data_IF_260785077287
#
_entry.id   IF_260785077287
#
_cell.length_a   1.000
_cell.length_b   1.000
_cell.length_c   1.000
_cell.angle_alpha   90.00
_cell.angle_beta   90.00
_cell.angle_gamma   90.00
#
_symmetry.space_group_name_H-M   'P 1'
#
loop_
_entity.id
_entity.type
_entity.pdbx_description
1 polymer ?
#
# COMPACT_ATOMS: atom_id res chain seq x y z
N UNK A 1 -1.93 9.24 13.45
CA UNK A 1 -1.27 9.00 11.97
C UNK A 1 -0.10 10.44 12.01
N UNK A 2 0.83 9.96 10.86
CA UNK A 2 1.65 11.04 10.75
C UNK A 2 1.37 11.34 9.43
N UNK A 3 2.32 12.88 8.97
CA UNK A 3 2.57 13.71 7.99
C UNK A 3 3.86 12.40 7.05
N UNK A 4 3.34 12.05 5.78
CA UNK A 4 3.93 11.14 5.34
C UNK A 4 5.29 11.74 4.06
N UNK A 5 5.12 13.04 4.26
CA UNK A 5 5.98 14.40 3.41
C UNK A 5 7.33 14.44 4.63
N UNK A 6 6.69 14.65 5.80
CA UNK A 6 7.58 15.02 6.70
C UNK A 6 8.73 14.08 7.18
N UNK A 7 7.81 12.99 7.21
CA UNK A 7 8.33 11.53 7.71
C UNK A 7 9.29 10.90 6.98
N UNK A 8 8.63 11.65 5.24
CA UNK A 8 10.75 10.77 4.14
C UNK A 8 11.31 12.12 4.70
N UNK A 9 10.95 13.07 4.96
CA UNK A 9 12.34 14.29 4.75
C UNK A 9 12.86 14.08 5.91
N UNK A 10 12.49 13.28 7.46
CA UNK A 10 12.91 13.09 8.57
C UNK A 10 14.21 11.77 8.38
N UNK A 11 13.25 10.89 7.16
CA UNK A 11 14.28 9.40 7.24
C UNK A 11 15.44 9.94 5.95
N UNK A 12 15.38 11.02 5.45
CA UNK A 12 16.17 11.51 4.08
C UNK A 12 17.70 11.95 4.69
N UNK A 13 17.25 12.55 6.10
CA UNK A 13 18.27 13.24 6.79
C UNK A 13 19.12 12.54 7.45
N UNK A 14 18.61 11.02 8.11
CA UNK A 14 19.28 10.28 8.90
C UNK A 14 20.07 9.32 7.58
N UNK A 15 20.00 9.34 6.56
CA UNK A 15 20.89 8.41 5.75
C UNK A 15 22.44 8.47 5.60
N UNK A 16 22.90 7.96 5.80
CA UNK A 16 24.67 8.09 5.46
C UNK A 16 24.97 8.52 4.47
N UNK A 17 26.02 9.61 4.45
CA UNK A 17 26.38 10.34 3.63
C UNK A 17 26.88 9.90 1.89
N UNK A 18 27.38 8.49 2.58
CA UNK A 18 28.08 7.59 1.44
C UNK A 18 27.30 7.09 0.61
N UNK A 19 25.81 6.81 0.94
CA UNK A 19 24.67 6.05 0.26
C UNK A 19 23.45 6.75 -0.21
N UNK A 20 24.15 8.36 -0.70
CA UNK A 20 23.31 9.22 -1.20
C UNK A 20 23.68 9.41 -2.93
N UNK A 21 24.41 8.09 -3.21
CA UNK A 21 25.13 7.96 -4.68
C UNK A 21 23.75 7.49 -5.27
N UNK A 22 23.55 7.80 -6.62
CA UNK A 22 22.74 7.30 -7.42
C UNK A 22 22.35 5.70 -7.78
N UNK A 23 23.21 5.33 -7.49
CA UNK A 23 23.62 3.58 -7.14
C UNK A 23 22.53 2.99 -6.15
N UNK A 24 22.14 3.63 -4.98
CA UNK A 24 21.72 3.41 -4.24
C UNK A 24 19.90 3.09 -4.53
N UNK A 25 19.32 1.97 -3.66
CA UNK A 25 17.44 2.21 -3.87
C UNK A 25 17.47 2.16 -2.43
N UNK A 26 16.62 3.50 -1.55
CA UNK A 26 16.22 3.66 -0.51
C UNK A 26 15.01 3.18 -0.18
N UNK A 27 15.18 1.66 0.81
CA UNK A 27 13.33 1.46 0.85
C UNK A 27 13.32 1.66 2.67
N UNK A 28 12.25 2.49 2.81
CA UNK A 28 12.40 2.45 4.62
C UNK A 28 10.73 1.47 4.64
N UNK A 29 10.98 0.23 5.26
CA UNK A 29 9.19 -0.53 6.27
C UNK A 29 9.60 0.54 7.15
N UNK A 30 8.35 0.51 7.46
CA UNK A 30 7.88 0.28 8.87
C UNK A 30 6.22 0.42 9.48
N UNK A 31 5.90 0.16 10.91
CA UNK A 31 4.48 -0.04 11.24
C UNK A 31 3.80 1.53 11.64
N UNK A 32 4.37 2.52 11.35
CA UNK A 32 4.06 3.71 11.46
C UNK A 32 3.19 3.92 10.27
N UNK A 33 1.75 4.53 10.66
CA UNK A 33 0.60 4.57 9.90
C UNK A 33 0.88 6.22 9.67
N UNK A 34 1.08 6.44 8.28
CA UNK A 34 1.25 7.91 7.52
C UNK A 34 0.27 8.31 6.38
N UNK A 35 -0.15 9.39 6.44
CA UNK A 35 -0.85 9.36 5.41
C UNK A 35 -0.50 11.05 4.49
N UNK A 36 -0.84 11.65 3.11
CA UNK A 36 -0.76 12.73 2.34
C UNK A 36 -1.93 13.35 2.50
N UNK A 37 -1.15 15.33 2.60
CA UNK A 37 -2.52 15.77 2.67
C UNK A 37 -2.53 16.38 1.42
N UNK A 38 -4.03 15.83 0.42
CA UNK A 38 -4.48 16.02 -0.80
C UNK A 38 -5.31 17.48 -0.38
N UNK A 39 -4.87 18.67 -1.39
CA UNK A 39 -5.51 19.78 -1.42
C UNK A 39 -6.83 19.80 -2.21
N UNK A 40 -7.21 19.00 -2.77
CA UNK A 40 -8.25 19.38 -3.95
C UNK A 40 -9.32 18.92 -2.82
N UNK A 41 -9.24 17.77 -2.61
CA UNK A 41 -10.29 17.18 -1.19
C UNK A 41 -9.90 17.83 0.35
N UNK A 42 -9.24 18.42 0.37
CA UNK A 42 -8.61 19.16 1.97
C UNK A 42 -8.79 17.97 2.92
N UNK A 43 -8.22 16.95 2.97
CA UNK A 43 -8.19 15.92 3.97
C UNK A 43 -6.81 15.15 3.72
N UNK A 44 -6.36 14.63 4.75
CA UNK A 44 -5.54 13.51 4.55
C UNK A 44 -5.95 11.86 4.29
N UNK A 45 -4.78 11.35 2.75
CA UNK A 45 -5.73 9.82 2.63
C UNK A 45 -4.29 9.19 3.46
N UNK A 46 -4.58 8.12 4.29
CA UNK A 46 -3.91 7.26 4.41
C UNK A 46 -3.31 6.34 3.37
N UNK A 47 -1.84 6.29 3.21
CA UNK A 47 -0.84 5.66 2.28
C UNK A 47 -0.14 4.37 2.77
N UNK A 48 0.06 3.67 1.80
CA UNK A 48 0.17 1.75 2.10
C UNK A 48 1.76 2.44 1.63
N UNK A 49 2.05 3.00 0.90
CA UNK A 49 3.53 3.75 0.11
C UNK A 49 3.70 4.91 -0.32
N UNK A 50 4.30 5.50 0.01
CA UNK A 50 5.11 7.07 -0.89
C UNK A 50 6.28 6.63 -1.99
N UNK A 51 6.21 6.49 -2.89
CA UNK A 51 7.57 6.35 -3.85
C UNK A 51 8.54 7.50 -4.12
N UNK A 52 9.58 7.58 -3.98
CA UNK A 52 10.30 8.51 -4.27
C UNK A 52 11.99 7.89 -4.50
N UNK A 53 12.90 8.43 -4.18
CA UNK A 53 14.08 8.20 -4.30
C UNK A 53 14.66 7.18 -2.99
N UNK A 54 13.92 7.91 -1.85
CA UNK A 54 13.97 7.33 -0.63
C UNK A 54 12.73 6.39 -0.60
N UNK A 55 12.11 5.40 -0.89
CA UNK A 55 10.49 4.80 -0.86
C UNK A 55 9.95 4.55 0.96
N UNK A 56 8.89 4.84 0.50
CA UNK A 56 8.46 4.81 2.26
C UNK A 56 7.33 4.02 2.63
N UNK A 57 7.30 2.76 2.94
CA UNK A 57 6.31 1.79 2.81
C UNK A 57 5.91 1.39 4.40
N UNK A 58 5.07 1.39 4.95
CA UNK A 58 3.82 1.05 5.83
C UNK A 58 2.90 -0.30 6.05
N UNK A 59 3.40 -1.03 6.74
CA UNK A 59 2.20 -2.33 7.00
C UNK A 59 1.45 -2.10 7.37
N UNK A 60 1.03 -1.15 8.62
CA UNK A 60 -0.60 -0.54 8.65
C UNK A 60 -1.27 0.23 7.99
N UNK A 61 -0.77 1.14 6.91
CA UNK A 61 -0.79 1.83 6.31
C UNK A 61 -1.67 0.50 5.22
N UNK A 62 -0.84 -0.58 4.54
CA UNK A 62 -1.37 -1.80 3.97
C UNK A 62 -3.22 -2.29 4.53
N UNK A 63 -3.10 -2.22 5.84
CA UNK A 63 -4.14 -2.87 6.40
C UNK A 63 -5.82 -1.43 6.28
N UNK A 64 -4.82 -0.29 6.55
CA UNK A 64 -5.80 0.74 6.76
C UNK A 64 -5.98 2.15 5.43
N UNK A 65 -5.21 1.73 4.24
CA UNK A 65 -5.07 3.11 3.06
C UNK A 65 -5.96 2.23 2.38
N UNK A 66 -5.89 1.28 1.90
CA UNK A 66 -6.90 0.59 1.06
C UNK A 66 -8.28 0.66 1.80
N UNK A 67 -9.70 0.66 1.11
CA UNK A 67 -10.68 0.61 1.88
C UNK A 67 -11.21 -0.60 1.29
N UNK A 68 -11.78 -0.92 2.90
CA UNK A 68 -12.81 -2.35 2.90
C UNK A 68 -13.56 -2.43 2.04
N UNK A 69 -14.45 -3.95 1.95
CA UNK A 69 -15.65 -3.96 0.86
C UNK A 69 -16.81 -3.08 1.24
N UNK A 70 -17.04 -2.55 0.46
CA UNK A 70 -18.32 -1.77 0.57
C UNK A 70 -19.52 -2.00 1.42
N UNK A 71 -19.67 -3.45 1.27
CA UNK A 71 -21.07 -4.48 2.62
C UNK A 71 -20.51 -4.13 3.63
N UNK A 72 -19.16 -4.04 4.12
CA UNK A 72 -18.04 -3.42 5.38
C UNK A 72 -18.97 -2.60 6.00
N UNK A 73 -19.00 -1.55 4.95
CA UNK A 73 -19.94 0.12 5.31
C UNK A 73 -20.82 -0.40 5.85
N UNK A 74 -21.55 -0.96 4.69
CA UNK A 74 -22.98 -0.78 4.65
C UNK A 74 -23.27 -1.58 6.16
N UNK A 75 -23.27 -2.80 6.41
CA UNK A 75 -23.54 -3.28 7.88
C UNK A 75 -23.11 -2.46 9.44
N UNK A 76 -21.76 -1.56 8.83
CA UNK A 76 -21.32 -1.18 9.89
C UNK A 76 -22.36 0.57 10.04
N UNK A 77 -23.10 0.55 9.35
CA UNK A 77 -24.20 1.51 9.43
C UNK A 77 -25.38 1.31 9.94
N UNK A 78 -25.73 -0.15 9.30
CA UNK A 78 -27.09 -0.56 9.41
C UNK A 78 -27.07 -1.17 10.98
N UNK A 79 -26.26 -1.21 11.98
CA UNK A 79 -26.04 -1.57 12.76
C UNK A 79 -25.83 -0.65 14.10
N UNK A 80 -25.27 0.87 13.59
CA UNK A 80 -25.14 1.60 14.27
C UNK A 80 -26.43 2.07 14.39
N UNK A 81 -27.35 2.41 13.14
CA UNK A 81 -28.83 2.53 13.48
C UNK A 81 -29.70 1.89 13.73
N UNK A 82 -29.77 0.82 14.15
CA UNK A 82 -30.23 -0.08 15.04
C UNK A 82 -29.96 -0.06 16.53
N UNK A 83 -28.76 0.80 16.73
CA UNK A 83 -28.48 0.89 18.07
C UNK A 83 -27.66 -0.44 18.62
N UNK A 84 -27.14 -1.30 17.45
CA UNK A 84 -26.61 -2.09 18.22
C UNK A 84 -25.26 -2.25 18.44
N UNK A 85 -24.50 -1.98 19.43
CA UNK A 85 -23.02 -2.27 19.30
C UNK A 85 -22.05 -3.12 19.56
N UNK A 86 -22.22 -3.82 18.18
CA UNK A 86 -21.62 -4.86 18.50
C UNK A 86 -20.24 -4.78 18.23
N UNK A 87 -18.99 -5.50 18.88
CA UNK A 87 -18.00 -5.52 19.11
C UNK A 87 -17.02 -5.75 17.44
N UNK A 88 -16.25 -4.99 17.07
CA UNK A 88 -15.87 -4.67 15.74
C UNK A 88 -15.08 -6.01 14.76
N UNK A 89 -14.86 -6.24 16.08
CA UNK A 89 -13.75 -8.04 16.30
C UNK A 89 -14.57 -8.71 15.69
N UNK A 90 -16.16 -8.64 15.93
CA UNK A 90 -17.60 -10.26 15.82
C UNK A 90 -17.50 -9.46 13.89
N UNK A 91 -17.96 -8.14 13.96
CA UNK A 91 -18.14 -7.66 12.41
C UNK A 91 -17.23 -7.91 11.59
N UNK A 92 -15.61 -7.73 11.94
CA UNK A 92 -14.15 -8.16 11.03
C UNK A 92 -14.99 -9.99 11.16
N UNK A 93 -14.71 -10.52 11.45
CA UNK A 93 -14.88 -11.92 11.22
C UNK A 93 -16.25 -12.19 10.20
N UNK A 94 -16.60 -11.98 10.09
CA UNK A 94 -18.07 -12.10 9.19
C UNK A 94 -17.30 -11.46 7.42
N UNK A 95 -15.89 -10.97 7.55
CA UNK A 95 -15.57 -11.00 6.33
C UNK A 95 -13.80 -10.87 6.06
N UNK A 96 -14.09 -11.80 7.21
CA UNK A 96 -12.65 -12.87 6.70
C UNK A 96 -11.94 -13.03 6.14
N UNK A 97 -10.88 -13.21 5.41
CA UNK A 97 -10.46 -12.95 4.14
C UNK A 97 -11.17 -12.23 3.06
N UNK A 98 -11.30 -11.38 3.31
CA UNK A 98 -11.81 -9.96 2.06
C UNK A 98 -10.94 -8.66 2.46
N UNK A 99 -10.43 -8.47 3.54
CA UNK A 99 -9.51 -7.95 3.32
C UNK A 99 -8.21 -8.39 4.41
N UNK A 100 -7.53 -7.64 4.05
CA UNK A 100 -5.95 -7.90 5.06
C UNK A 100 -5.84 -7.15 6.59
N UNK A 101 -6.08 -7.90 7.77
CA UNK A 101 -5.81 -7.18 8.87
C UNK A 101 -4.50 -7.18 9.60
N UNK A 102 -3.89 -6.21 10.41
CA UNK A 102 -3.01 -6.65 11.30
C UNK A 102 -2.60 -8.06 11.79
N UNK A 103 -1.51 -8.35 11.97
CA UNK A 103 -0.87 -9.49 12.02
C UNK A 103 -1.39 -10.86 11.13
N UNK A 104 -1.88 -10.09 9.57
CA UNK A 104 -2.34 -10.88 8.84
C UNK A 104 -0.76 -11.32 7.96
N UNK A 105 -0.40 -12.81 7.99
CA UNK A 105 1.00 -13.28 7.70
C UNK A 105 0.76 -13.36 6.03
N UNK A 106 0.27 -12.47 5.22
CA UNK A 106 0.00 -12.30 3.80
C UNK A 106 0.63 -10.77 3.62
N UNK A 107 0.76 -9.91 5.00
CA UNK A 107 0.79 -8.67 4.51
C UNK A 107 2.48 -9.00 4.07
N UNK A 108 3.52 -10.08 4.17
CA UNK A 108 4.66 -10.09 3.87
C UNK A 108 4.88 -10.30 2.41
N UNK A 109 3.88 -11.01 1.59
CA UNK A 109 3.73 -11.16 -0.13
C UNK A 109 3.05 -10.12 -0.26
N UNK A 110 1.79 -9.64 0.09
CA UNK A 110 1.88 -7.78 0.01
C UNK A 110 3.06 -7.10 -0.30
N UNK A 111 3.66 -6.79 0.70
CA UNK A 111 5.08 -6.15 0.83
C UNK A 111 6.14 -6.29 -0.01
N UNK A 112 6.34 -7.29 -1.11
CA UNK A 112 6.89 -7.91 -2.01
C UNK A 112 6.21 -6.48 -3.22
N UNK A 113 4.89 -6.43 -3.40
CA UNK A 113 4.29 -5.86 -4.50
C UNK A 113 4.52 -4.17 -4.45
N UNK A 114 4.82 -3.58 -2.67
CA UNK A 114 4.71 -2.31 -2.81
C UNK A 114 6.46 -1.88 -2.97
N UNK A 115 7.11 -2.73 -2.25
CA UNK A 115 8.52 -2.67 -3.42
C UNK A 115 8.82 -3.03 -4.46
N UNK A 116 7.97 -3.65 -5.29
CA UNK A 116 7.97 -3.44 -6.71
C UNK A 116 7.42 -2.73 -7.56
N UNK A 117 6.68 -1.67 -6.62
CA UNK A 117 6.23 -0.66 -7.01
C UNK A 117 7.47 0.06 -6.55
N UNK A 118 8.37 0.69 -5.83
CA UNK A 118 9.20 1.28 -5.06
C UNK A 118 10.45 1.03 -6.26
N UNK A 119 10.22 -0.26 -7.09
CA UNK A 119 11.52 -0.25 -7.87
C UNK A 119 10.94 0.32 -8.96
N UNK A 120 10.06 -0.46 -9.41
CA UNK A 120 9.71 0.58 -11.10
C UNK A 120 9.51 2.06 -10.73
N UNK A 121 8.94 2.63 -9.88
CA UNK A 121 9.17 3.93 -9.72
C UNK A 121 10.42 4.23 -10.11
N UNK A 122 11.76 3.87 -9.35
CA UNK A 122 13.26 4.30 -9.23
C UNK A 122 13.47 3.86 -10.89
N UNK A 123 13.11 2.96 -11.65
CA UNK A 123 13.41 3.44 -12.95
C UNK A 123 12.66 3.15 -14.13
N UNK A 124 11.62 3.98 -14.09
CA UNK A 124 10.69 4.50 -14.93
C UNK A 124 9.84 5.66 -14.50
N UNK A 125 10.10 6.42 -13.41
CA UNK A 125 9.19 7.96 -12.96
C UNK A 125 7.86 7.20 -12.68
N UNK A 126 7.33 5.87 -13.04
CA UNK A 126 5.80 5.38 -12.76
C UNK A 126 5.82 4.13 -12.16
N UNK A 127 5.50 4.13 -10.89
CA UNK A 127 4.74 3.33 -10.01
C UNK A 127 4.09 2.19 -10.42
N UNK A 128 3.00 2.96 -11.03
CA UNK A 128 1.79 2.20 -10.95
C UNK A 128 0.64 1.47 -12.63
N UNK A 129 0.54 0.56 -12.27
CA UNK A 129 -0.40 -0.08 -13.83
C UNK A 129 -1.58 0.10 -13.37
N UNK A 130 -2.40 0.23 -14.59
CA UNK A 130 -4.01 0.39 -14.02
C UNK A 130 -4.20 -1.10 -14.18
N UNK A 131 -4.04 -1.80 -14.47
CA UNK A 131 -4.51 -3.57 -15.13
C UNK A 131 -4.43 -4.20 -13.33
N UNK A 132 -5.54 -5.05 -13.40
CA UNK A 132 -6.14 -4.94 -11.84
C UNK A 132 -5.38 -6.49 -11.13
N UNK A 133 -4.82 -7.24 -12.20
CA UNK A 133 -4.02 -8.20 -12.30
C UNK A 133 -2.71 -8.28 -12.08
N UNK A 134 -2.20 -6.94 -12.11
CA UNK A 134 -0.81 -6.88 -12.11
C UNK A 134 -0.25 -6.82 -11.02
N UNK A 135 1.22 -6.76 -10.58
CA UNK A 135 1.41 -6.97 -9.23
C UNK A 135 1.97 -5.53 -8.84
N UNK A 136 1.78 -4.73 -10.10
CA UNK A 136 2.08 -3.41 -9.63
C UNK A 136 0.77 -1.77 -9.87
N UNK A 137 -0.57 -2.98 -9.61
CA UNK A 137 -1.70 -1.85 -9.64
C UNK A 137 -2.00 -1.34 -8.76
N UNK A 138 -2.04 0.38 -8.57
CA UNK A 138 -2.65 1.13 -7.68
C UNK A 138 -3.59 0.78 -7.31
N UNK A 139 -4.53 -0.48 -6.01
CA UNK A 139 -5.24 -1.01 -4.99
C UNK A 139 -5.83 0.03 -4.48
N UNK A 140 -6.69 0.82 -4.63
CA UNK A 140 -7.75 1.18 -3.36
C UNK A 140 -8.32 0.94 -2.47
N UNK A 141 -9.25 -0.49 -3.21
CA UNK A 141 -10.20 -0.66 -2.05
C UNK A 141 -9.12 -2.41 -1.62
N UNK A 142 -9.52 -2.74 -0.50
CA UNK A 142 -8.48 -4.54 -0.09
C UNK A 142 -9.13 -5.40 -1.17
N UNK A 143 -10.54 -5.42 -1.62
CA UNK A 143 -10.08 -6.84 -2.55
C UNK A 143 -9.48 -6.40 -3.82
N UNK A 144 -9.13 -5.23 -4.82
CA UNK A 144 -8.26 -5.63 -5.55
C UNK A 144 -6.67 -5.89 -5.14
N UNK A 145 -6.70 -5.17 -4.38
CA UNK A 145 -5.38 -5.47 -3.64
C UNK A 145 -5.05 -6.84 -3.03
N UNK A 146 -5.80 -7.64 -2.52
CA UNK A 146 -6.00 -9.14 -2.62
C UNK A 146 -5.67 -9.39 -3.96
N UNK A 147 -6.62 -8.91 -5.17
CA UNK A 147 -6.26 -10.22 -6.38
C UNK A 147 -5.23 -9.78 -6.79
N UNK A 148 -4.35 -8.53 -7.14
CA UNK A 148 -3.07 -8.08 -7.75
C UNK A 148 -1.94 -8.74 -6.93
N UNK A 149 -2.25 -8.88 -5.78
CA UNK A 149 -1.08 -9.05 -4.66
C UNK A 149 -1.13 -10.37 -4.25
N UNK A 150 -1.86 -10.94 -4.13
CA UNK A 150 -2.54 -12.45 -3.54
C UNK A 150 -3.35 -13.25 -4.35
N UNK A 151 -4.08 -13.09 -5.08
CA UNK A 151 -4.61 -14.23 -5.82
C UNK A 151 -3.61 -14.03 -7.62
N UNK A 152 -3.34 -13.80 -8.02
CA UNK A 152 -2.67 -13.52 -9.19
C UNK A 152 -1.03 -13.23 -9.01
N UNK A 153 -0.50 -12.40 -8.43
CA UNK A 153 0.66 -12.26 -7.52
C UNK A 153 2.26 -11.87 -8.57
N UNK A 154 1.14 -11.46 -10.17
CA UNK A 154 1.97 -11.72 -11.44
C UNK A 154 2.45 -10.04 -12.13
N UNK A 155 3.44 -9.71 -12.70
CA UNK A 155 3.22 -8.42 -13.86
C UNK A 155 2.33 -8.82 -14.91
N UNK A 156 1.94 -7.73 -15.32
CA UNK A 156 1.67 -8.22 -16.80
C UNK A 156 2.37 -8.08 -17.64
N UNK A 157 1.69 -8.09 -19.16
CA UNK A 157 2.39 -8.89 -19.78
C UNK A 157 3.95 -7.14 -20.07
N UNK A 158 3.17 -6.19 -20.31
CA UNK A 158 4.09 -4.99 -20.27
C UNK A 158 5.30 -4.79 -19.75
N UNK A 159 4.99 -5.06 -18.36
CA UNK A 159 6.31 -5.31 -16.98
C UNK A 159 6.89 -5.96 -17.16
N UNK A 160 6.26 -7.28 -17.42
CA UNK A 160 7.32 -8.79 -17.86
C UNK A 160 8.41 -8.22 -19.04
N UNK A 161 7.97 -7.93 -20.13
CA UNK A 161 8.52 -7.42 -21.10
C UNK A 161 9.75 -6.16 -20.64
N UNK A 162 9.44 -5.33 -20.08
CA UNK A 162 10.19 -4.19 -19.43
C UNK A 162 11.57 -5.41 -18.50
N UNK A 163 10.89 -5.81 -17.65
CA UNK A 163 12.22 -6.95 -16.59
C UNK A 163 12.76 -7.34 -17.92
N UNK A 164 12.31 -8.17 -18.81
CA UNK A 164 12.95 -9.02 -19.65
C UNK A 164 14.03 -7.66 -20.27
N UNK A 165 13.86 -6.86 -20.92
CA UNK A 165 14.89 -6.06 -21.48
C UNK A 165 15.91 -5.30 -20.40
N UNK A 166 15.62 -5.34 -19.00
CA UNK A 166 16.84 -4.72 -18.14
C UNK A 166 17.80 -5.78 -17.98
N UNK A 167 17.48 -7.13 -18.37
CA UNK A 167 18.41 -8.85 -18.42
C UNK A 167 19.52 -8.69 -19.09
N UNK A 168 19.08 -8.08 -20.39
CA UNK A 168 20.02 -7.86 -21.41
C UNK A 168 21.10 -6.88 -21.41
#
# INVERSE_FOLDING_TARGET
MYDGLKLLLLYWDLLPNEEDAKEFLHIILTDRLFGTYLKSDGRYHIRAIICSKLSLISTSGIVEGPAKPRLFYKMKQQSSLMGITMPIEIFKEQFKGQFIDYNDPNITEVLKGYISQALFFNLTGDPFCSEKTCRLFNAHWQNDLINAQLVHKKFCERHTKYLKELKN
#
